data_IF_097650995076
#
_entry.id   IF_097650995076
#
_cell.length_a   1.000
_cell.length_b   1.000
_cell.length_c   1.000
_cell.angle_alpha   90.00
_cell.angle_beta   90.00
_cell.angle_gamma   90.00
#
_symmetry.space_group_name_H-M   'P 1'
#
loop_
_entity.id
_entity.type
_entity.pdbx_description
1 polymer ?
#
# COMPACT_ATOMS: atom_id res chain seq x y z
N UNK A 1 -1.24 -5.29 7.38
CA UNK A 1 -0.25 -4.69 6.10
C UNK A 1 0.90 -5.61 6.22
N UNK A 2 1.21 -6.53 5.50
CA UNK A 2 2.41 -7.10 5.19
C UNK A 2 3.11 -6.68 4.36
N UNK A 3 3.40 -5.38 4.78
CA UNK A 3 5.48 -4.73 4.65
C UNK A 3 6.14 -4.47 5.22
N UNK A 4 7.39 -4.51 5.62
CA UNK A 4 8.44 -4.18 6.37
C UNK A 4 8.27 -2.79 7.07
N UNK A 5 7.90 -2.02 6.45
CA UNK A 5 7.97 -0.43 6.85
C UNK A 5 6.51 -0.08 7.76
N UNK A 6 5.35 -1.39 7.85
CA UNK A 6 4.32 -0.29 8.82
C UNK A 6 4.79 -1.12 10.21
N UNK A 7 5.60 -1.53 10.91
CA UNK A 7 6.11 -0.91 12.24
C UNK A 7 6.77 -0.40 12.05
N UNK A 8 7.39 0.91 11.24
CA UNK A 8 8.00 1.98 11.45
C UNK A 8 7.30 2.94 11.39
N UNK A 9 6.62 2.98 13.28
CA UNK A 9 5.20 4.05 13.06
C UNK A 9 6.56 5.40 13.97
N UNK A 10 5.57 6.84 13.53
CA UNK A 10 5.60 7.51 14.37
C UNK A 10 7.43 8.50 13.84
N UNK A 11 7.84 8.80 14.70
CA UNK A 11 9.20 9.81 14.77
C UNK A 11 10.11 8.65 13.85
N UNK A 12 10.39 7.22 14.13
CA UNK A 12 11.37 6.29 13.56
C UNK A 12 11.12 6.38 12.28
N UNK A 13 9.90 6.36 11.22
CA UNK A 13 9.39 6.86 9.90
C UNK A 13 10.02 8.17 9.41
N UNK A 14 9.61 8.98 10.18
CA UNK A 14 9.57 10.34 9.87
C UNK A 14 11.81 10.94 10.22
N UNK A 15 12.55 10.05 11.03
CA UNK A 15 13.77 10.45 10.71
C UNK A 15 14.38 9.03 9.69
N UNK A 16 13.89 8.41 9.05
CA UNK A 16 14.34 7.39 8.19
C UNK A 16 13.95 7.60 6.54
N UNK A 17 12.80 8.51 7.11
CA UNK A 17 12.23 9.14 5.08
C UNK A 17 12.32 10.24 4.89
N UNK A 18 12.91 11.35 6.21
CA UNK A 18 12.87 12.74 6.20
C UNK A 18 11.99 13.59 5.94
N UNK A 19 10.74 12.62 6.02
CA UNK A 19 9.16 13.00 6.25
C UNK A 19 8.38 13.70 7.13
N UNK A 20 7.21 14.05 7.17
CA UNK A 20 6.47 13.83 8.27
C UNK A 20 5.58 12.70 8.11
N UNK A 21 5.28 12.29 9.83
CA UNK A 21 4.83 11.23 10.29
C UNK A 21 3.81 10.63 9.58
N UNK A 22 2.70 11.72 9.43
CA UNK A 22 1.31 11.67 8.88
C UNK A 22 0.99 11.40 7.66
N UNK A 23 2.17 12.03 6.57
CA UNK A 23 2.97 11.48 5.53
C UNK A 23 3.36 10.46 5.04
N UNK A 24 4.06 9.83 5.63
CA UNK A 24 4.40 8.33 5.90
C UNK A 24 3.47 7.37 5.96
N UNK A 25 2.61 7.27 7.14
CA UNK A 25 1.73 7.08 7.44
C UNK A 25 0.52 6.91 6.26
N UNK A 26 0.58 7.72 5.77
CA UNK A 26 -0.54 8.00 4.78
C UNK A 26 0.01 7.36 3.48
N UNK A 27 1.25 7.64 3.16
CA UNK A 27 1.38 6.78 1.73
C UNK A 27 1.48 5.25 1.65
N UNK A 28 2.58 4.47 2.98
CA UNK A 28 2.22 3.51 2.98
C UNK A 28 1.03 2.91 3.49
N UNK A 29 -0.34 3.90 4.01
CA UNK A 29 -1.49 3.53 3.86
C UNK A 29 -2.30 3.11 2.71
N UNK A 30 -2.11 3.73 1.67
CA UNK A 30 -2.89 3.90 0.19
C UNK A 30 -3.07 2.82 0.22
N UNK A 31 -2.35 1.70 -0.25
CA UNK A 31 -2.26 0.63 -1.19
C UNK A 31 -2.87 -0.65 0.31
N UNK A 32 -4.31 -1.02 -0.52
CA UNK A 32 -4.92 -1.98 0.19
C UNK A 32 -4.76 -3.33 0.02
N UNK A 33 -5.02 -3.66 -0.82
CA UNK A 33 -4.09 -4.96 -1.30
C UNK A 33 -2.85 -5.43 -0.63
N UNK A 34 -2.88 -6.98 -0.41
CA UNK A 34 -1.25 -7.49 -0.32
C UNK A 34 -0.68 -8.56 -1.29
N UNK A 35 0.19 -8.97 -1.37
CA UNK A 35 0.94 -9.78 -2.01
C UNK A 35 0.86 -9.75 -3.23
N UNK A 36 -0.41 -9.96 -4.00
CA UNK A 36 -0.94 -9.68 -5.11
C UNK A 36 -1.91 -8.30 -5.52
N UNK A 37 -1.02 -7.44 -6.46
CA UNK A 37 -1.49 -6.08 -6.20
C UNK A 37 -2.12 -5.64 -7.79
N UNK A 38 -2.91 -4.82 -7.98
CA UNK A 38 -2.90 -4.55 -9.81
C UNK A 38 -1.77 -3.79 -10.02
N UNK A 39 -1.80 -4.25 -11.06
CA UNK A 39 -0.26 -3.67 -12.17
C UNK A 39 -0.28 -2.40 -12.72
N UNK A 40 0.29 -1.48 -12.93
CA UNK A 40 0.38 0.14 -13.20
C UNK A 40 -0.27 0.59 -14.26
N UNK A 41 -1.08 -0.24 -15.29
CA UNK A 41 -1.72 -0.12 -16.43
C UNK A 41 -3.28 -0.52 -15.75
N UNK A 42 -3.42 -1.73 -14.73
CA UNK A 42 -5.01 -1.72 -14.23
C UNK A 42 -5.17 -1.17 -13.23
N UNK A 43 -4.09 -0.12 -12.50
CA UNK A 43 -4.84 0.87 -11.24
C UNK A 43 -5.42 1.92 -11.68
N UNK A 44 -5.81 2.25 -12.98
CA UNK A 44 -6.94 3.41 -13.36
C UNK A 44 -8.30 2.68 -13.60
N UNK A 45 -8.62 0.99 -13.53
CA UNK A 45 -9.68 0.40 -13.76
C UNK A 45 -10.31 -0.02 -12.54
N UNK A 46 -9.62 -0.65 -11.72
CA UNK A 46 -9.54 -0.87 -10.24
C UNK A 46 -10.56 0.08 -9.13
N UNK A 47 -11.23 1.04 -9.70
CA UNK A 47 -12.66 1.59 -9.28
C UNK A 47 -14.13 0.54 -8.59
N UNK A 48 -13.86 -1.05 -9.69
CA UNK A 48 -14.74 -1.70 -9.66
C UNK A 48 -14.61 -3.07 -9.95
N UNK A 49 -14.99 -3.87 -8.56
CA UNK A 49 -15.28 -5.53 -9.00
C UNK A 49 -13.61 -6.19 -8.54
N UNK A 50 -13.66 -6.37 -7.36
CA UNK A 50 -13.18 -8.08 -7.22
C UNK A 50 -14.18 -9.22 -8.15
N UNK A 51 -12.80 -9.55 -9.46
CA UNK A 51 -13.43 -10.89 -9.80
C UNK A 51 -11.98 -11.68 -10.32
N UNK A 52 -11.86 -12.04 -9.95
CA UNK A 52 -10.55 -13.41 -10.76
C UNK A 52 -9.95 -14.29 -9.89
N UNK A 53 -10.81 -14.98 -9.54
CA UNK A 53 -10.36 -16.59 -9.67
C UNK A 53 -11.21 -17.67 -10.47
N UNK A 54 -11.13 -17.58 -12.14
CA UNK A 54 -11.37 -18.71 -12.77
C UNK A 54 -10.04 -19.79 -12.69
N UNK A 55 -10.50 -21.03 -12.02
CA UNK A 55 -9.52 -21.85 -11.99
C UNK A 55 -9.87 -23.27 -13.24
N UNK A 56 -9.10 -22.97 -14.11
CA UNK A 56 -9.60 -23.98 -15.30
C UNK A 56 -9.90 -25.27 -15.11
#
# INVERSE_FOLDING_TARGET
KNNIYSHLKGVAGELAFGTPTKECERVLGAQQEEILVAGPKERREGGGRSRGYEVA
#
